data_IF_297101883684
#
_entry.id   IF_297101883684
#
_cell.length_a   1.000
_cell.length_b   1.000
_cell.length_c   1.000
_cell.angle_alpha   90.00
_cell.angle_beta   90.00
_cell.angle_gamma   90.00
#
_symmetry.space_group_name_H-M   'P 1'
#
loop_
_entity.id
_entity.type
_entity.pdbx_description
1 polymer ?
#
# COMPACT_ATOMS: atom_id res chain seq x y z
N UNK A 1 -12.90 1.55 -24.40
CA UNK A 1 -13.06 1.17 -22.93
C UNK A 1 -11.53 1.38 -22.66
N UNK A 2 -11.55 2.02 -22.07
CA UNK A 2 -9.62 2.16 -21.42
C UNK A 2 -10.44 1.61 -19.97
N UNK A 3 -9.24 0.69 -19.53
CA UNK A 3 -8.84 -0.16 -17.89
C UNK A 3 -10.53 -1.28 -17.70
N UNK A 4 -11.20 -1.10 -18.87
CA UNK A 4 -12.49 -2.00 -18.79
C UNK A 4 -11.93 -3.38 -18.34
N UNK A 5 -11.04 -4.35 -18.93
CA UNK A 5 -10.23 -5.53 -19.11
C UNK A 5 -8.96 -5.76 -18.05
N UNK A 6 -8.12 -4.69 -16.84
CA UNK A 6 -7.33 -4.42 -16.12
C UNK A 6 -6.74 -5.72 -16.15
N UNK A 7 -8.33 -6.87 -15.97
CA UNK A 7 -8.06 -8.35 -14.84
C UNK A 7 -7.26 -9.74 -15.71
N UNK A 8 -7.49 -8.99 -16.91
CA UNK A 8 -6.99 -9.77 -18.07
C UNK A 8 -5.94 -10.09 -18.41
N UNK A 9 -5.18 -11.22 -19.14
CA UNK A 9 -3.91 -11.28 -19.55
C UNK A 9 -4.02 -10.68 -21.13
N UNK A 10 -3.36 -10.13 -21.64
CA UNK A 10 -3.25 -9.92 -23.06
C UNK A 10 -3.18 -10.90 -24.25
N UNK A 11 -3.56 -12.05 -23.62
CA UNK A 11 -3.42 -13.63 -24.25
C UNK A 11 -5.05 -13.85 -24.10
N UNK A 12 -5.23 -13.76 -22.91
CA UNK A 12 -6.61 -14.63 -22.71
C UNK A 12 -7.92 -13.69 -23.15
N UNK A 13 -7.69 -11.75 -23.29
CA UNK A 13 -8.00 -10.99 -24.32
C UNK A 13 -8.42 -11.34 -25.54
N UNK A 14 -6.81 -12.22 -26.31
CA UNK A 14 -6.58 -12.39 -27.75
C UNK A 14 -7.60 -13.75 -28.10
N UNK A 15 -7.67 -14.53 -27.33
CA UNK A 15 -8.47 -15.85 -27.34
C UNK A 15 -10.18 -15.47 -27.56
N UNK A 16 -10.17 -14.39 -26.23
CA UNK A 16 -11.72 -14.47 -26.72
C UNK A 16 -11.83 -13.77 -27.59
N UNK A 17 -11.02 -12.51 -28.14
CA UNK A 17 -11.56 -12.12 -29.50
C UNK A 17 -11.44 -12.73 -30.55
N UNK A 18 -10.63 -13.89 -30.77
CA UNK A 18 -10.74 -14.86 -31.70
C UNK A 18 -12.14 -15.82 -31.60
N UNK A 19 -12.18 -16.21 -31.06
CA UNK A 19 -13.51 -16.92 -30.03
C UNK A 19 -14.82 -16.15 -30.75
N UNK A 20 -15.47 -14.97 -30.26
CA UNK A 20 -15.82 -14.05 -31.09
C UNK A 20 -16.01 -14.08 -32.44
N UNK A 21 -15.10 -13.94 -33.13
CA UNK A 21 -14.88 -14.05 -34.77
C UNK A 21 -15.04 -15.26 -34.97
N UNK A 22 -15.04 -16.18 -34.40
CA UNK A 22 -15.44 -17.36 -34.57
C UNK A 22 -17.16 -17.86 -34.83
N UNK A 23 -17.30 -16.97 -33.75
CA UNK A 23 -19.14 -17.52 -33.40
C UNK A 23 -20.10 -16.48 -33.91
N UNK A 24 -19.09 -15.68 -35.10
CA UNK A 24 -19.64 -14.68 -35.86
C UNK A 24 -20.63 -13.28 -34.97
N UNK A 25 -20.16 -13.13 -34.15
CA UNK A 25 -20.12 -11.82 -33.39
C UNK A 25 -19.66 -10.71 -33.80
N UNK A 26 -18.40 -10.79 -34.30
CA UNK A 26 -17.56 -9.64 -34.36
C UNK A 26 -16.72 -10.22 -35.59
N UNK A 27 -16.49 -9.01 -36.71
CA UNK A 27 -16.16 -9.72 -37.99
C UNK A 27 -14.45 -8.63 -37.72
N UNK A 28 -13.09 -8.99 -38.75
CA UNK A 28 -12.40 -8.54 -38.91
C UNK A 28 -12.65 -7.53 -40.33
N UNK A 29 -12.13 -6.25 -40.68
CA UNK A 29 -12.13 -5.66 -42.11
C UNK A 29 -11.47 -6.05 -43.21
N UNK A 30 -11.54 -6.61 -44.39
CA UNK A 30 -11.16 -6.87 -45.38
C UNK A 30 -9.91 -5.81 -46.06
N UNK A 31 -9.93 -4.82 -45.45
CA UNK A 31 -9.40 -3.76 -46.29
C UNK A 31 -7.82 -3.40 -45.53
N UNK A 32 -7.36 -3.56 -44.85
CA UNK A 32 -5.95 -3.80 -44.63
C UNK A 32 -6.03 -3.01 -43.16
N UNK A 33 -7.29 -2.35 -42.48
CA UNK A 33 -7.46 -1.58 -41.31
C UNK A 33 -7.59 -2.24 -39.91
N UNK A 34 -6.76 -2.48 -39.02
CA UNK A 34 -7.12 -3.16 -38.32
C UNK A 34 -8.50 -2.64 -37.52
N UNK A 35 -9.64 -2.62 -37.71
CA UNK A 35 -10.95 -2.40 -37.45
C UNK A 35 -11.67 -3.55 -37.64
N UNK A 36 -12.25 -4.02 -36.10
CA UNK A 36 -13.46 -4.85 -35.77
C UNK A 36 -14.89 -4.41 -35.92
N UNK A 37 -15.61 -4.85 -36.64
CA UNK A 37 -17.45 -4.58 -37.17
C UNK A 37 -17.96 -5.35 -36.05
N UNK A 38 -19.05 -4.88 -35.83
CA UNK A 38 -19.81 -6.22 -35.10
C UNK A 38 -20.80 -6.86 -36.77
N UNK A 39 -20.58 -8.29 -36.49
CA UNK A 39 -21.51 -9.25 -37.43
C UNK A 39 -22.76 -9.52 -37.00
N UNK A 40 -23.71 -9.57 -37.98
CA UNK A 40 -25.40 -9.68 -38.06
C UNK A 40 -25.77 -10.22 -36.68
N UNK A 41 -25.12 -11.60 -36.48
CA UNK A 41 -25.54 -12.19 -34.67
C UNK A 41 -25.23 -11.41 -33.79
N UNK A 42 -24.28 -10.54 -33.99
CA UNK A 42 -24.03 -9.84 -32.72
C UNK A 42 -24.88 -8.75 -32.68
N UNK A 43 -25.27 -8.06 -33.79
CA UNK A 43 -26.29 -6.87 -33.97
C UNK A 43 -27.37 -7.70 -33.53
N UNK A 44 -27.62 -8.65 -34.04
CA UNK A 44 -29.22 -9.40 -33.07
C UNK A 44 -29.18 -9.95 -31.44
N UNK A 45 -28.01 -10.27 -30.95
CA UNK A 45 -27.78 -10.00 -29.61
C UNK A 45 -27.82 -8.67 -29.19
N UNK A 46 -27.39 -7.67 -29.62
CA UNK A 46 -27.26 -6.45 -28.86
C UNK A 46 -28.79 -5.56 -29.12
N UNK A 47 -29.50 -5.99 -30.13
CA UNK A 47 -30.82 -6.14 -30.21
C UNK A 47 -32.22 -6.93 -29.07
N UNK A 48 -31.33 -7.96 -28.43
CA UNK A 48 -32.38 -8.93 -27.99
C UNK A 48 -32.10 -8.71 -26.30
N UNK A 49 -30.68 -7.63 -26.06
CA UNK A 49 -30.40 -6.90 -24.97
C UNK A 49 -31.20 -6.16 -24.92
N UNK A 50 -32.10 -6.24 -24.30
CA UNK A 50 -33.01 -4.80 -23.61
C UNK A 50 -32.67 -3.84 -23.27
N UNK A 51 -32.05 -2.43 -23.60
CA UNK A 51 -31.87 -1.66 -23.31
C UNK A 51 -31.73 -1.56 -21.90
N UNK A 52 -31.07 -2.20 -20.93
CA UNK A 52 -31.17 -2.95 -19.47
C UNK A 52 -31.94 -1.59 -18.92
N UNK A 53 -33.13 -1.80 -18.78
CA UNK A 53 -34.02 -0.28 -18.18
C UNK A 53 -33.01 0.34 -17.42
N UNK A 54 -33.10 1.72 -18.15
CA UNK A 54 -31.83 2.51 -17.09
C UNK A 54 -32.02 2.32 -16.17
N UNK A 55 -31.26 1.87 -15.29
CA UNK A 55 -30.45 1.47 -14.24
C UNK A 55 -30.71 3.14 -13.63
N UNK A 56 -31.61 3.08 -13.12
CA UNK A 56 -31.60 4.77 -12.24
C UNK A 56 -30.85 4.98 -11.79
N UNK A 57 -30.16 5.49 -11.98
CA UNK A 57 -28.62 5.82 -12.24
C UNK A 57 -28.23 6.01 -10.53
N UNK A 58 -27.45 4.88 -9.79
CA UNK A 58 -27.15 5.04 -8.46
C UNK A 58 -25.38 5.17 -8.78
N UNK A 59 -25.34 5.73 -10.31
CA UNK A 59 -24.32 5.99 -10.96
C UNK A 59 -23.12 6.57 -10.01
N UNK A 60 -23.85 7.47 -8.88
CA UNK A 60 -22.91 8.39 -7.89
C UNK A 60 -22.16 7.20 -6.62
N UNK A 61 -22.47 5.67 -6.87
CA UNK A 61 -22.01 5.13 -6.09
C UNK A 61 -21.10 4.15 -6.36
N UNK A 62 -21.14 4.21 -7.51
CA UNK A 62 -20.48 3.05 -8.47
C UNK A 62 -19.33 3.66 -8.86
N UNK A 63 -18.94 4.92 -9.49
CA UNK A 63 -17.82 5.71 -9.35
C UNK A 63 -17.23 6.12 -8.35
N UNK A 64 -17.86 6.22 -7.57
CA UNK A 64 -17.32 6.75 -6.19
C UNK A 64 -16.14 5.28 -5.29
N UNK A 65 -17.04 4.18 -5.57
CA UNK A 65 -16.55 3.01 -5.02
C UNK A 65 -14.97 2.58 -5.72
N UNK A 66 -14.96 2.91 -7.03
CA UNK A 66 -14.10 3.05 -8.19
C UNK A 66 -13.26 3.59 -7.62
N UNK A 67 -13.25 4.84 -7.62
CA UNK A 67 -12.29 6.20 -7.11
C UNK A 67 -11.79 5.67 -5.72
N UNK A 68 -12.41 5.55 -5.04
CA UNK A 68 -12.02 4.65 -3.36
C UNK A 68 -10.74 3.81 -3.76
N UNK A 69 -11.90 2.75 -4.56
CA UNK A 69 -10.62 1.58 -4.98
C UNK A 69 -9.47 1.80 -5.29
N UNK A 70 -9.39 2.70 -6.27
CA UNK A 70 -7.81 2.93 -6.64
C UNK A 70 -7.14 3.98 -5.52
N UNK A 71 -7.75 4.68 -4.95
CA UNK A 71 -6.61 5.01 -3.60
C UNK A 71 -6.22 4.18 -3.16
N UNK A 72 -7.42 2.77 -2.36
CA UNK A 72 -6.85 1.84 -1.45
C UNK A 72 -5.76 0.90 -2.30
N UNK A 73 -5.64 0.81 -3.40
CA UNK A 73 -4.82 0.33 -4.45
C UNK A 73 -3.85 0.85 -4.00
N UNK A 74 -3.36 2.21 -4.13
CA UNK A 74 -2.00 2.87 -4.13
C UNK A 74 -1.97 2.77 -2.87
N UNK A 75 -2.48 2.96 -1.50
CA UNK A 75 -1.87 3.02 0.01
C UNK A 75 -1.97 1.07 -0.39
N UNK A 76 -1.99 0.77 -0.83
CA UNK A 76 -1.39 -1.05 -1.09
C UNK A 76 -0.07 -0.58 -1.51
N UNK A 77 -0.05 -0.37 -2.81
CA UNK A 77 1.12 -0.21 -3.44
C UNK A 77 2.38 0.22 -2.66
N UNK A 78 1.91 1.56 -1.76
CA UNK A 78 3.36 1.81 -1.05
C UNK A 78 3.48 1.09 0.23
N UNK A 79 2.33 0.52 0.72
CA UNK A 79 2.91 -0.39 1.79
C UNK A 79 3.30 -2.09 1.28
N UNK A 80 3.39 -2.21 0.20
CA UNK A 80 3.58 -3.49 -0.72
C UNK A 80 5.69 -2.91 -1.17
N UNK A 81 5.97 -1.66 -1.33
CA UNK A 81 7.28 -1.25 -1.63
C UNK A 81 7.68 -0.69 0.01
N UNK A 82 7.36 -0.82 1.24
CA UNK A 82 7.55 0.02 2.33
C UNK A 82 7.98 -1.30 3.12
N UNK A 83 7.41 -3.07 2.84
CA UNK A 83 7.31 -4.06 3.40
C UNK A 83 7.91 -5.07 2.61
N UNK A 84 8.49 -4.82 1.16
CA UNK A 84 9.33 -5.79 0.52
C UNK A 84 8.31 -6.73 0.22
N UNK A 85 7.06 -6.77 -0.48
CA UNK A 85 6.06 -8.00 -0.48
C UNK A 85 4.90 -7.72 -1.46
N UNK A 86 4.58 -9.11 -1.60
CA UNK A 86 3.64 -8.40 -3.14
C UNK A 86 2.67 -7.95 -2.72
N UNK A 87 1.89 -7.00 -3.59
CA UNK A 87 0.64 -6.38 -2.65
C UNK A 87 -0.78 -7.28 -2.60
N UNK A 88 -0.44 -8.82 -3.00
CA UNK A 88 -1.48 -9.19 -2.70
C UNK A 88 -1.28 -10.25 -0.94
N UNK A 89 -0.35 -10.03 -1.08
CA UNK A 89 0.30 -10.75 0.57
C UNK A 89 -0.10 -10.09 1.48
N UNK A 90 -0.30 -8.67 1.55
CA UNK A 90 -0.44 -7.35 2.04
C UNK A 90 -1.78 -7.28 2.19
N UNK A 91 -2.54 -6.95 1.04
CA UNK A 91 -3.70 -7.25 0.67
C UNK A 91 -4.67 -8.02 0.09
N UNK A 92 -5.28 -9.38 -0.28
CA UNK A 92 -5.71 -9.89 -1.00
C UNK A 92 -7.29 -8.54 -1.97
N UNK A 93 -6.55 -8.25 -3.38
CA UNK A 93 -8.23 -7.94 -4.36
C UNK A 93 -9.32 -8.09 -3.74
N UNK A 94 -9.52 -9.17 -3.37
CA UNK A 94 -11.06 -9.13 -3.03
C UNK A 94 -11.45 -8.95 -1.52
N UNK A 95 -10.56 -8.53 -0.46
CA UNK A 95 -10.59 -7.73 0.44
C UNK A 95 -10.77 -6.39 0.26
N UNK A 96 -9.87 -5.90 0.07
CA UNK A 96 -9.81 -4.82 -0.75
C UNK A 96 -10.88 -4.18 -1.73
N UNK A 97 -11.38 -5.11 -2.23
CA UNK A 97 -13.07 -4.05 -2.64
C UNK A 97 -13.95 -4.28 -2.04
N UNK A 98 -14.21 -5.48 -1.20
CA UNK A 98 -14.94 -5.57 0.17
C UNK A 98 -14.87 -3.95 0.81
N UNK A 99 -13.47 -3.76 1.30
CA UNK A 99 -13.50 -2.64 1.94
C UNK A 99 -13.89 -0.69 1.44
N UNK A 100 -13.59 -1.14 -0.15
CA UNK A 100 -14.12 -0.41 -1.32
C UNK A 100 -15.68 -0.06 -1.11
N UNK A 101 -16.35 -1.19 -1.14
CA UNK A 101 -18.08 -1.44 -0.99
C UNK A 101 -18.22 -0.96 0.72
N UNK A 102 -17.60 -1.34 1.47
CA UNK A 102 -18.12 -1.67 2.70
C UNK A 102 -17.92 -0.15 3.49
N UNK A 103 -17.18 1.13 3.34
CA UNK A 103 -16.62 1.90 3.51
C UNK A 103 -16.49 2.13 5.08
N UNK A 104 -15.30 1.87 5.70
CA UNK A 104 -15.22 1.30 7.17
C UNK A 104 -14.35 2.44 7.82
N UNK A 105 -15.24 3.00 8.76
CA UNK A 105 -14.90 4.46 9.16
C UNK A 105 -13.83 4.17 10.23
N UNK A 106 -14.02 3.14 11.04
CA UNK A 106 -13.83 2.72 12.06
C UNK A 106 -12.70 1.47 12.34
N UNK A 107 -11.96 0.72 13.26
CA UNK A 107 -10.90 -0.20 13.38
C UNK A 107 -12.19 -1.34 13.83
N UNK A 108 -12.70 -1.45 14.49
CA UNK A 108 -14.34 -2.35 14.23
C UNK A 108 -14.97 -2.66 13.28
N UNK A 109 -15.46 -1.72 12.14
CA UNK A 109 -15.94 -1.85 10.82
C UNK A 109 -14.99 -2.64 10.25
N UNK A 110 -14.14 -2.04 10.06
CA UNK A 110 -13.10 -3.26 9.38
C UNK A 110 -12.50 -4.31 9.52
N UNK A 111 -12.96 -4.42 10.87
CA UNK A 111 -12.42 -6.08 11.32
C UNK A 111 -13.81 -7.16 11.27
N UNK A 112 -14.93 -6.13 10.86
CA UNK A 112 -16.77 -7.13 10.44
C UNK A 112 -16.34 -7.50 8.59
N UNK A 113 -14.76 -7.29 8.27
CA UNK A 113 -15.06 -7.30 6.74
C UNK A 113 -14.59 -8.46 6.61
N UNK A 114 -15.23 -9.76 5.81
CA UNK A 114 -14.53 -11.18 5.84
C UNK A 114 -13.02 -10.70 4.81
N UNK A 115 -12.15 -11.63 5.54
CA UNK A 115 -10.43 -11.84 5.35
C UNK A 115 -9.93 -10.40 5.85
N UNK A 116 -10.29 -9.88 6.46
CA UNK A 116 -9.66 -8.77 7.06
C UNK A 116 -8.58 -9.34 8.53
N UNK A 117 -7.57 -9.26 8.45
CA UNK A 117 -6.83 -9.99 9.68
C UNK A 117 -6.13 -9.12 10.08
N UNK A 118 -5.73 -9.24 11.83
CA UNK A 118 -4.85 -8.32 12.57
C UNK A 118 -3.21 -7.98 12.03
N UNK A 119 -2.50 -9.17 10.95
CA UNK A 119 -1.89 -8.95 10.17
C UNK A 119 -1.70 -7.90 9.04
N UNK A 120 -2.93 -7.67 8.81
CA UNK A 120 -3.56 -6.75 7.50
C UNK A 120 -3.39 -5.82 8.21
N UNK A 121 -4.45 -5.46 8.92
CA UNK A 121 -4.69 -4.17 9.78
C UNK A 121 -3.33 -3.54 10.36
N UNK A 122 -2.61 -4.54 10.64
CA UNK A 122 -1.14 -3.59 10.91
C UNK A 122 0.03 -3.26 10.31
N UNK A 123 -0.57 -3.99 8.96
CA UNK A 123 0.63 -3.68 7.46
C UNK A 123 -0.35 -1.89 7.33
N UNK A 124 -1.60 -1.78 6.76
CA UNK A 124 -2.34 -0.78 6.11
C UNK A 124 -3.57 -0.50 6.91
N UNK A 125 -4.11 -1.21 8.11
CA UNK A 125 -5.47 -0.48 8.21
C UNK A 125 -5.38 0.77 8.62
N UNK A 126 -4.61 1.61 9.53
CA UNK A 126 -4.76 2.63 10.10
C UNK A 126 -4.69 3.47 8.47
N UNK A 127 -3.97 3.49 7.44
CA UNK A 127 -4.40 4.23 6.11
C UNK A 127 -5.08 4.04 5.02
N UNK A 128 -6.02 2.82 5.60
CA UNK A 128 -7.19 2.69 4.45
C UNK A 128 -8.10 3.26 5.21
N UNK A 129 -8.02 3.09 6.43
CA UNK A 129 -9.11 4.28 7.66
C UNK A 129 -8.89 5.44 7.19
N UNK A 130 -7.56 6.12 7.31
CA UNK A 130 -7.79 7.48 6.92
C UNK A 130 -8.04 7.73 5.59
N UNK A 131 -7.78 7.24 4.24
CA UNK A 131 -7.80 7.41 3.11
C UNK A 131 -9.61 7.49 3.10
N UNK A 132 -10.31 6.47 3.41
CA UNK A 132 -11.50 6.40 3.82
C UNK A 132 -12.47 7.04 4.68
N UNK A 133 -11.69 8.16 5.32
CA UNK A 133 -12.34 9.28 5.74
C UNK A 133 -12.18 10.59 5.10
N UNK A 134 -11.08 10.16 4.20
CA UNK A 134 -10.57 11.66 3.59
C UNK A 134 -10.93 11.83 2.12
N UNK A 135 -11.98 10.76 1.64
CA UNK A 135 -12.57 10.24 0.74
C UNK A 135 -13.97 10.76 0.84
N UNK A 136 -14.57 10.41 2.21
CA UNK A 136 -16.16 10.69 2.63
C UNK A 136 -16.32 12.11 2.99
N UNK A 137 -15.09 12.87 3.54
CA UNK A 137 -15.49 14.52 3.76
C UNK A 137 -14.97 15.26 2.13
N UNK A 138 -15.19 14.74 0.90
CA UNK A 138 -15.25 15.55 -0.40
C UNK A 138 -13.96 16.43 -0.38
N UNK A 139 -12.59 16.18 -0.01
CA UNK A 139 -11.60 16.46 0.01
C UNK A 139 -10.54 15.90 -1.07
N UNK A 140 -10.94 16.25 -2.21
CA UNK A 140 -10.50 15.69 -3.52
C UNK A 140 -8.89 15.38 -3.56
N UNK A 141 -8.53 14.40 -3.58
CA UNK A 141 -7.21 13.86 -3.62
C UNK A 141 -7.10 14.00 -4.86
N UNK A 142 -6.22 14.77 -5.27
CA UNK A 142 -5.01 14.91 -6.47
C UNK A 142 -6.18 14.44 -7.89
N UNK A 143 -5.72 16.16 -8.25
CA UNK A 143 -5.27 16.16 -9.89
C UNK A 143 -4.43 15.69 -10.12
N UNK A 144 -3.97 15.15 -11.16
CA UNK A 144 -2.22 14.66 -12.03
C UNK A 144 -1.17 15.51 -11.76
N UNK A 145 -0.84 16.61 -10.26
CA UNK A 145 0.16 17.27 -10.17
C UNK A 145 0.59 16.69 -8.81
N UNK A 146 0.89 15.63 -8.55
CA UNK A 146 2.04 15.12 -8.19
C UNK A 146 3.65 15.85 -8.47
N UNK A 147 3.98 16.95 -8.45
CA UNK A 147 5.42 18.07 -9.22
C UNK A 147 5.46 18.83 -7.99
N UNK A 148 4.43 19.53 -7.35
CA UNK A 148 4.90 20.59 -6.05
C UNK A 148 4.01 20.52 -4.85
N UNK A 149 4.25 19.46 -4.39
CA UNK A 149 4.23 19.69 -2.84
C UNK A 149 5.26 19.42 -1.95
N UNK A 150 6.20 20.49 -2.13
CA UNK A 150 7.01 20.62 -0.83
C UNK A 150 6.20 21.45 -0.26
N UNK A 151 6.22 21.25 1.24
CA UNK A 151 6.33 22.21 2.40
C UNK A 151 4.06 21.92 3.32
N UNK A 152 4.71 20.40 3.09
CA UNK A 152 3.69 20.57 5.09
C UNK A 152 4.38 18.79 5.32
N UNK A 153 5.44 19.04 6.32
CA UNK A 153 5.60 18.13 7.21
C UNK A 153 4.14 17.12 7.99
N UNK A 154 3.44 17.37 7.26
CA UNK A 154 2.03 16.00 8.21
C UNK A 154 2.80 15.02 7.80
N UNK A 155 3.01 14.29 9.22
CA UNK A 155 3.57 13.17 9.24
C UNK A 155 2.19 12.15 9.11
N UNK A 156 2.37 11.32 8.75
CA UNK A 156 1.34 10.33 8.54
C UNK A 156 0.76 10.02 9.68
N UNK A 157 -0.43 9.97 10.54
CA UNK A 157 -0.87 9.55 11.08
C UNK A 157 -0.37 8.56 11.96
N UNK A 158 -0.47 7.50 11.52
CA UNK A 158 0.43 6.11 12.10
C UNK A 158 1.37 6.70 12.89
N UNK A 159 2.19 6.79 12.32
CA UNK A 159 3.41 7.15 12.91
C UNK A 159 3.57 7.96 13.77
N UNK A 160 2.60 9.06 13.76
CA UNK A 160 2.88 9.97 15.52
C UNK A 160 2.52 9.43 16.54
N UNK A 161 1.76 8.82 17.15
CA UNK A 161 2.08 7.73 17.81
C UNK A 161 2.95 7.22 18.18
N UNK A 162 3.99 5.99 17.22
CA UNK A 162 5.22 5.90 17.45
C UNK A 162 5.98 7.05 17.75
N UNK A 163 6.13 7.88 17.50
CA UNK A 163 6.95 9.00 17.34
C UNK A 163 6.50 9.73 18.83
N UNK A 164 5.28 9.58 19.59
CA UNK A 164 5.17 9.64 20.86
C UNK A 164 5.54 9.24 21.60
N UNK A 165 5.80 7.91 21.60
CA UNK A 165 6.27 6.61 22.66
C UNK A 165 7.69 6.70 22.35
N UNK A 166 8.49 7.38 21.19
CA UNK A 166 9.74 7.21 21.58
C UNK A 166 10.12 8.27 22.37
N UNK A 167 9.85 9.71 21.83
CA UNK A 167 10.10 10.83 22.72
C UNK A 167 9.34 10.63 24.20
N UNK A 168 9.19 9.46 25.10
CA UNK A 168 8.67 9.57 26.12
C UNK A 168 9.87 7.82 26.77
N UNK A 169 10.70 7.74 25.40
CA UNK A 169 11.67 6.75 25.97
C UNK A 169 11.38 5.20 26.57
N UNK A 170 10.03 5.04 25.76
CA UNK A 170 9.50 3.79 26.04
C UNK A 170 10.58 2.43 25.35
N UNK A 171 11.32 1.72 26.04
CA UNK A 171 12.15 0.52 25.50
C UNK A 171 11.18 -0.01 23.87
N UNK A 172 11.40 -0.90 22.57
CA UNK A 172 11.31 -1.01 21.63
C UNK A 172 9.99 -1.67 21.85
N UNK A 173 10.34 -2.97 22.85
CA UNK A 173 9.09 -4.33 23.25
C UNK A 173 7.91 -3.76 23.49
N UNK A 174 8.37 -2.54 24.67
CA UNK A 174 6.96 -1.84 25.02
C UNK A 174 6.57 -0.97 24.27
N UNK A 175 6.84 -0.36 23.45
CA UNK A 175 6.51 0.50 22.13
C UNK A 175 5.58 -1.04 21.38
N UNK A 176 6.33 -1.64 20.82
CA UNK A 176 5.50 -3.14 20.35
C UNK A 176 4.18 -3.47 20.65
N UNK A 177 4.39 -3.68 22.69
CA UNK A 177 3.07 -4.26 23.23
C UNK A 177 2.08 -3.10 23.09
N UNK A 178 2.47 -1.42 23.20
CA UNK A 178 1.78 -0.79 23.35
C UNK A 178 0.17 -0.77 22.11
N UNK A 179 1.22 -0.42 20.90
CA UNK A 179 0.84 -0.47 19.51
C UNK A 179 0.15 -1.91 19.05
N UNK A 180 0.38 -2.89 19.87
CA UNK A 180 -0.29 -4.09 19.16
C UNK A 180 0.51 -4.52 17.57
N UNK A 181 1.55 -4.05 17.56
CA UNK A 181 2.74 -4.42 16.67
C UNK A 181 3.65 -5.18 16.96
N UNK A 182 4.48 -5.68 15.56
CA UNK A 182 5.72 -6.45 16.01
C UNK A 182 6.71 -6.13 16.30
N UNK A 183 7.81 -5.75 16.80
CA UNK A 183 8.86 -5.25 16.78
C UNK A 183 9.92 -4.82 15.64
N UNK A 184 9.42 -5.97 14.28
CA UNK A 184 9.86 -5.62 13.21
C UNK A 184 9.16 -4.41 12.62
N UNK A 185 7.69 -4.87 12.62
CA UNK A 185 6.69 -3.44 12.37
C UNK A 185 7.01 -1.96 12.54
N UNK A 186 7.53 -2.10 14.11
CA UNK A 186 8.07 -0.76 14.75
C UNK A 186 9.63 -0.58 14.44
N UNK A 187 10.67 -1.28 13.77
CA UNK A 187 11.38 -1.09 13.70
C UNK A 187 11.67 0.00 12.17
N UNK A 188 10.50 -0.85 11.46
CA UNK A 188 10.32 -0.09 10.20
C UNK A 188 9.99 1.18 10.44
N UNK A 189 8.84 1.37 11.53
CA UNK A 189 8.16 2.91 11.64
C UNK A 189 9.44 3.46 11.99
N UNK A 190 10.32 3.29 12.84
CA UNK A 190 11.63 3.59 13.57
C UNK A 190 12.11 4.35 12.61
N UNK A 191 12.54 3.86 11.47
CA UNK A 191 13.32 3.51 10.04
C UNK A 191 12.74 5.31 9.39
N UNK A 192 11.50 4.80 9.15
CA UNK A 192 11.19 6.31 8.66
C UNK A 192 11.13 7.44 9.38
N UNK A 193 10.62 7.01 10.90
CA UNK A 193 10.57 8.06 11.21
C UNK A 193 12.05 9.04 11.51
N UNK A 194 13.15 8.30 11.87
CA UNK A 194 14.39 8.69 11.47
C UNK A 194 14.51 9.48 10.33
N UNK A 195 14.21 8.66 9.07
CA UNK A 195 14.53 9.66 7.74
C UNK A 195 13.50 10.73 7.51
N UNK A 196 12.54 11.28 8.72
CA UNK A 196 11.77 12.63 8.51
C UNK A 196 12.57 13.22 9.79
N UNK A 197 12.76 12.67 10.97
CA UNK A 197 13.37 13.45 12.07
C UNK A 197 14.11 12.79 12.66
N UNK A 198 15.84 13.33 11.62
CA UNK A 198 17.46 12.58 12.10
C UNK A 198 17.29 12.44 13.43
N UNK A 199 17.29 14.05 14.15
CA UNK A 199 17.33 13.99 16.01
C UNK A 199 16.72 13.24 16.63
N UNK A 200 15.80 12.51 16.41
CA UNK A 200 15.02 11.88 17.50
C UNK A 200 16.07 10.74 18.21
N UNK A 201 15.63 11.03 19.60
CA UNK A 201 16.50 9.54 20.63
C UNK A 201 16.55 8.81 20.24
N UNK A 202 17.43 7.00 20.05
CA UNK A 202 16.96 6.04 20.00
C UNK A 202 17.98 5.72 20.81
N UNK A 203 18.64 5.95 21.55
CA UNK A 203 20.07 5.81 22.72
C UNK A 203 19.22 4.54 23.66
N UNK A 204 18.10 4.43 24.13
CA UNK A 204 17.40 3.76 25.48
C UNK A 204 16.55 2.94 24.58
N UNK A 205 16.90 2.43 23.55
CA UNK A 205 16.54 1.45 22.68
C UNK A 205 17.24 0.18 23.09
N UNK A 206 18.80 0.53 22.89
CA UNK A 206 20.24 -0.78 23.30
C UNK A 206 20.27 -0.59 24.76
N UNK A 207 21.01 -1.75 25.18
CA UNK A 207 21.86 -1.82 26.64
C UNK A 207 22.95 -1.28 26.22
N UNK A 208 23.46 -0.94 27.74
CA UNK A 208 24.71 0.20 27.49
C UNK A 208 25.73 -0.37 26.45
N UNK A 209 26.58 0.46 25.78
CA UNK A 209 27.67 0.40 24.51
C UNK A 209 27.58 -0.21 23.62
N UNK A 210 26.22 -0.79 23.31
CA UNK A 210 25.73 -1.86 22.99
C UNK A 210 25.58 -0.84 20.64
N UNK A 211 25.00 0.22 21.46
CA UNK A 211 24.95 1.16 20.26
C UNK A 211 26.11 1.71 19.48
N UNK A 212 26.80 1.72 19.73
CA UNK A 212 28.19 2.35 19.78
C UNK A 212 29.23 1.55 19.05
N UNK A 213 29.33 0.05 19.49
CA UNK A 213 29.61 -1.03 19.03
C UNK A 213 28.86 -1.45 17.57
N UNK A 214 27.48 -1.29 17.70
CA UNK A 214 26.78 -1.51 16.19
C UNK A 214 27.37 -0.10 15.43
N UNK A 215 27.51 0.89 15.56
CA UNK A 215 27.89 1.70 14.37
C UNK A 215 29.36 1.96 14.11
N UNK A 216 30.10 1.28 15.00
CA UNK A 216 31.72 1.20 14.51
C UNK A 216 31.68 -0.18 13.30
N UNK A 217 30.63 -1.46 13.91
CA UNK A 217 30.57 -2.04 13.21
C UNK A 217 29.72 -1.45 11.70
N UNK A 218 28.79 -1.04 11.39
CA UNK A 218 27.94 -0.37 10.47
C UNK A 218 29.76 0.64 9.67
N UNK A 219 30.27 1.10 10.37
CA UNK A 219 31.05 2.07 9.61
C UNK A 219 32.33 1.08 9.10
N UNK A 220 32.62 -0.05 9.50
CA UNK A 220 33.29 -0.90 8.38
C UNK A 220 32.58 -1.03 6.99
N UNK A 221 31.26 -1.00 7.03
CA UNK A 221 30.91 -1.30 5.62
C UNK A 221 30.05 -3.39 6.02
N UNK A 222 28.99 -3.72 5.12
CA UNK A 222 28.08 -4.63 5.43
C UNK A 222 27.75 -4.69 4.29
N UNK A 223 27.70 -6.14 3.82
CA UNK A 223 26.65 -6.65 2.58
C UNK A 223 25.18 -6.61 2.33
N UNK A 224 25.17 -7.48 3.40
CA UNK A 224 23.80 -7.72 3.75
C UNK A 224 23.37 -7.60 5.16
N UNK A 225 22.05 -7.28 5.90
CA UNK A 225 21.86 -7.56 7.43
C UNK A 225 22.32 -8.65 8.24
N UNK A 226 22.26 -9.71 7.49
CA UNK A 226 22.50 -11.19 8.19
C UNK A 226 24.28 -11.10 8.36
N UNK A 227 25.08 -10.70 7.22
CA UNK A 227 26.21 -10.67 7.93
C UNK A 227 27.12 -9.21 8.87
N UNK A 228 25.73 -8.33 8.83
CA UNK A 228 26.44 -7.33 9.91
C UNK A 228 25.64 -7.99 11.21
N UNK A 229 24.72 -8.99 11.25
CA UNK A 229 24.10 -9.63 12.16
C UNK A 229 25.50 -10.57 13.29
N UNK A 230 25.95 -11.51 12.11
CA UNK A 230 27.09 -12.16 12.84
C UNK A 230 28.32 -11.28 13.14
N UNK A 231 28.56 -10.23 13.21
CA UNK A 231 29.79 -9.30 13.82
C UNK A 231 28.92 -8.84 15.24
N UNK A 232 27.56 -8.68 14.93
CA UNK A 232 26.82 -8.19 16.31
C UNK A 232 26.82 -8.98 17.48
N UNK A 233 26.72 -8.72 18.85
CA UNK A 233 26.31 -9.17 19.88
C UNK A 233 25.16 -10.39 19.63
N UNK A 234 24.98 -11.16 20.30
CA UNK A 234 23.84 -11.90 19.63
C UNK A 234 22.49 -11.70 20.65
N UNK A 235 22.77 -10.80 21.20
CA UNK A 235 21.58 -9.80 22.13
C UNK A 235 20.67 -8.99 21.13
N UNK A 236 21.75 -8.20 20.29
CA UNK A 236 20.89 -7.65 19.12
C UNK A 236 20.34 -7.73 18.33
N UNK A 237 18.63 -7.89 18.19
CA UNK A 237 17.83 -8.14 17.34
C UNK A 237 17.87 -7.73 15.81
N UNK A 238 17.36 -7.89 15.00
CA UNK A 238 17.20 -7.48 13.55
C UNK A 238 16.75 -6.05 13.74
N UNK A 239 15.53 -6.06 14.25
CA UNK A 239 14.33 -4.77 14.23
C UNK A 239 15.79 -3.90 15.13
N UNK A 240 16.48 -3.97 16.05
CA UNK A 240 17.58 -3.11 16.71
C UNK A 240 18.60 -2.80 15.68
N UNK A 241 18.90 -3.78 14.88
CA UNK A 241 20.42 -3.62 14.12
C UNK A 241 19.66 -2.09 12.83
N UNK A 242 17.99 -2.50 12.19
CA UNK A 242 17.69 -1.65 11.04
C UNK A 242 17.66 -0.69 11.95
N UNK A 243 17.20 -0.17 12.92
CA UNK A 243 17.05 1.20 13.26
C UNK A 243 18.28 1.68 13.83
N UNK A 244 19.81 1.19 13.80
CA UNK A 244 20.90 1.34 13.91
C UNK A 244 21.68 1.97 12.61
N UNK A 245 21.07 1.36 11.78
CA UNK A 245 21.75 1.90 10.20
C UNK A 245 20.64 2.88 10.00
N UNK A 246 19.58 2.87 10.00
CA UNK A 246 18.90 4.44 9.70
C UNK A 246 18.74 5.29 10.37
N UNK A 247 19.21 5.35 12.04
CA UNK A 247 20.17 6.55 12.64
C UNK A 247 21.50 7.04 11.89
N UNK A 248 22.12 6.10 11.68
CA UNK A 248 23.55 6.22 11.35
C UNK A 248 23.50 6.75 9.72
N UNK A 249 22.50 6.36 9.13
CA UNK A 249 22.36 6.69 7.97
C UNK A 249 21.92 8.35 7.85
N UNK A 250 20.87 8.86 8.91
CA UNK A 250 20.89 10.27 9.25
C UNK A 250 21.34 10.69 9.66
N UNK A 251 22.41 10.63 10.30
CA UNK A 251 23.30 11.25 10.75
C UNK A 251 24.37 11.30 10.19
N UNK A 252 24.87 10.65 9.15
CA UNK A 252 25.85 10.64 7.90
C UNK A 252 25.80 11.40 6.75
N UNK A 253 24.34 11.84 6.70
CA UNK A 253 23.67 12.40 5.31
C UNK A 253 24.01 13.97 5.74
N UNK A 254 24.51 15.03 5.23
CA UNK A 254 24.92 16.53 5.53
C UNK A 254 23.34 16.73 4.25
N UNK A 255 22.93 17.85 4.98
CA UNK A 255 21.07 18.53 3.92
C UNK A 255 22.53 18.97 2.89
N UNK A 256 21.22 18.49 1.84
CA UNK A 256 22.11 19.11 0.35
C UNK A 256 20.15 18.87 0.13
#
# INVERSE_FOLDING_TARGET
TYGGCANYDANDLKHVLQEMISDKLIRKEKSGSKLVMLDDKGIEILRRIEPEKEIKKEDTGYEKNLELYNFLTDVRKKAAKRFGQSADIICPNEVLIKIAENKPTTKSALFNIEGVNNRMYNKIGEELLESIKEFGTGEKLFSADEAKKEESKQLPSFLSETLSLLKKGYPLKDIASLRNLTEAVISMQIETILEFFPDTEISYLYDSNILQSTFDEIKKGYKDLKELKTRLPGVVSYPLIRIAIAKFKASSQPFV
#
